data_IF_163969802671
#
_entry.id   IF_163969802671
#
_cell.length_a   1.000
_cell.length_b   1.000
_cell.length_c   1.000
_cell.angle_alpha   90.00
_cell.angle_beta   90.00
_cell.angle_gamma   90.00
#
_symmetry.space_group_name_H-M   'P 1'
#
loop_
_entity.id
_entity.type
_entity.pdbx_description
1 polymer ?
#
# COMPACT_ATOMS: atom_id res chain seq x y z
N UNK A 1 13.44 13.80 7.09
CA UNK A 1 11.88 13.69 6.60
C UNK A 1 11.90 13.23 5.48
N UNK A 2 11.96 11.93 4.69
CA UNK A 2 12.15 11.64 3.25
C UNK A 2 10.94 12.75 2.14
N UNK A 3 11.82 13.36 1.61
CA UNK A 3 11.27 13.56 0.37
C UNK A 3 10.62 13.03 -0.78
N UNK A 4 9.74 12.16 -0.30
CA UNK A 4 9.09 11.44 -1.65
C UNK A 4 7.76 12.28 -2.48
N UNK A 5 8.16 12.55 -3.33
CA UNK A 5 7.05 12.94 -4.88
C UNK A 5 5.79 12.31 -5.09
N UNK A 6 4.98 11.91 -4.13
CA UNK A 6 4.05 10.90 -4.11
C UNK A 6 3.13 11.42 -5.38
N UNK A 7 2.94 13.25 -4.94
CA UNK A 7 1.78 13.25 -5.31
C UNK A 7 1.65 13.06 -7.14
N UNK A 8 3.31 13.25 -7.93
CA UNK A 8 3.49 13.38 -8.83
C UNK A 8 2.63 11.55 -9.38
N UNK A 9 2.37 10.66 -8.80
CA UNK A 9 1.67 9.30 -9.24
C UNK A 9 0.49 9.05 -9.27
N UNK A 10 -0.52 10.27 -8.91
CA UNK A 10 -1.69 10.46 -8.75
C UNK A 10 -2.36 9.66 -9.90
N UNK A 11 -1.97 10.06 -11.34
CA UNK A 11 -2.19 9.60 -12.46
C UNK A 11 -2.22 7.90 -12.96
N UNK A 12 -1.61 7.07 -12.05
CA UNK A 12 -1.02 6.21 -12.25
C UNK A 12 -2.52 4.94 -11.68
N UNK A 13 -3.37 5.85 -10.13
CA UNK A 13 -3.62 5.19 -9.68
C UNK A 13 -5.45 4.74 -10.49
N UNK A 14 -5.78 3.49 -10.47
CA UNK A 14 -7.44 3.22 -11.02
C UNK A 14 -8.17 3.87 -10.22
N UNK A 15 -9.10 4.75 -10.13
CA UNK A 15 -9.81 5.33 -9.66
C UNK A 15 -11.86 4.78 -10.35
N UNK A 16 -12.98 4.44 -9.27
CA UNK A 16 -13.69 4.21 -9.81
C UNK A 16 -14.87 5.10 -9.21
N UNK A 17 -16.28 5.48 -9.20
CA UNK A 17 -17.26 6.03 -8.68
C UNK A 17 -18.26 5.06 -8.65
N UNK A 18 -18.75 4.60 -7.17
CA UNK A 18 -20.11 4.09 -7.15
C UNK A 18 -21.06 5.31 -6.21
N UNK A 19 -22.39 5.30 -6.34
CA UNK A 19 -22.96 5.70 -5.47
C UNK A 19 -22.50 6.78 -4.93
N UNK A 20 -21.76 8.06 -5.61
CA UNK A 20 -20.96 9.17 -5.32
C UNK A 20 -20.07 8.97 -4.02
N UNK A 21 -19.53 8.11 -4.01
CA UNK A 21 -18.38 7.72 -3.01
C UNK A 21 -16.96 7.12 -4.37
N UNK A 22 -15.39 7.81 -3.90
CA UNK A 22 -14.59 7.55 -4.80
C UNK A 22 -14.29 6.06 -4.55
N UNK A 23 -13.75 5.20 -4.83
CA UNK A 23 -13.08 4.04 -4.90
C UNK A 23 -11.63 4.15 -6.00
N UNK A 24 -10.69 3.23 -5.15
CA UNK A 24 -9.18 3.40 -5.88
C UNK A 24 -8.88 1.58 -5.79
N UNK A 25 -8.32 1.15 -6.59
CA UNK A 25 -8.23 -0.54 -7.03
C UNK A 25 -7.20 -0.35 -6.32
N UNK A 26 -6.85 -1.26 -5.04
CA UNK A 26 -5.59 -2.18 -4.57
C UNK A 26 -4.92 -3.05 -6.04
N UNK A 27 -3.86 -2.81 -6.45
CA UNK A 27 -3.27 -3.61 -7.23
C UNK A 27 -2.43 -5.42 -6.16
N UNK A 28 -2.28 -5.16 -4.46
CA UNK A 28 -1.95 -5.80 -3.32
C UNK A 28 -2.84 -6.53 -3.34
N UNK A 29 -3.84 -6.12 -2.97
CA UNK A 29 -5.16 -6.98 -2.62
C UNK A 29 -6.18 -6.79 -3.28
N UNK A 30 -6.02 -7.28 -4.84
CA UNK A 30 -6.86 -7.14 -5.78
C UNK A 30 -8.82 -6.75 -5.56
N UNK A 31 -8.43 -5.59 -5.21
CA UNK A 31 -10.23 -5.19 -4.70
C UNK A 31 -10.35 -4.10 -4.62
N UNK A 32 -11.64 -2.98 -4.96
CA UNK A 32 -11.45 -1.72 -4.34
C UNK A 32 -11.66 -1.24 -3.30
N UNK A 33 -11.17 -0.23 -2.88
CA UNK A 33 -11.47 0.54 -1.62
C UNK A 33 -11.91 1.50 -1.24
N UNK A 34 -12.75 2.17 -0.70
CA UNK A 34 -13.29 3.19 -0.32
C UNK A 34 -11.88 4.49 0.08
N UNK A 35 -11.83 5.22 -1.01
CA UNK A 35 -10.56 6.35 -1.46
C UNK A 35 -10.43 7.36 0.21
N UNK A 36 -10.48 7.02 0.76
CA UNK A 36 -9.82 8.10 1.95
C UNK A 36 -8.35 8.52 1.91
N UNK A 37 -8.12 9.41 2.81
CA UNK A 37 -7.06 10.39 2.81
C UNK A 37 -5.80 8.96 3.24
N UNK A 38 -5.96 8.32 3.87
CA UNK A 38 -5.07 7.25 4.86
C UNK A 38 -4.83 6.32 3.86
N UNK A 39 -5.63 5.94 2.95
CA UNK A 39 -5.77 5.18 1.83
C UNK A 39 -5.01 5.58 0.62
N UNK A 40 -5.02 6.84 0.16
CA UNK A 40 -4.99 7.41 -0.85
C UNK A 40 -3.35 7.68 -0.41
N UNK A 41 -2.66 8.02 0.38
CA UNK A 41 -1.20 7.37 0.92
C UNK A 41 -0.47 6.05 0.67
N UNK A 42 -1.52 5.21 1.14
CA UNK A 42 -0.96 4.06 1.01
C UNK A 42 -1.31 3.50 0.03
N UNK A 43 -2.09 4.07 -1.50
CA UNK A 43 -1.60 3.74 -2.30
C UNK A 43 -0.57 4.37 -3.59
N UNK A 44 -0.75 5.20 -2.94
CA UNK A 44 0.42 6.25 -3.83
C UNK A 44 2.04 5.89 -3.34
N UNK A 45 2.32 5.25 -1.75
CA UNK A 45 3.59 4.46 -1.58
C UNK A 45 3.54 3.67 -2.30
N UNK A 46 1.99 2.53 -2.50
CA UNK A 46 2.54 1.14 -3.20
C UNK A 46 2.91 1.44 -4.45
N UNK A 47 1.89 2.47 -5.41
CA UNK A 47 2.60 2.81 -6.59
C UNK A 47 4.22 3.07 -6.48
N UNK A 48 4.61 3.98 -5.59
CA UNK A 48 5.92 4.58 -6.28
C UNK A 48 7.04 3.50 -5.36
N UNK A 49 6.50 2.48 -4.54
CA UNK A 49 7.21 1.05 -4.71
C UNK A 49 7.08 0.18 -5.57
N UNK A 50 6.12 -0.14 -6.79
CA UNK A 50 6.32 -0.83 -7.49
C UNK A 50 6.82 -0.36 -8.93
N UNK A 51 6.73 1.06 -9.03
CA UNK A 51 6.99 1.76 -10.26
C UNK A 51 8.54 2.38 -10.19
N UNK A 52 9.14 3.12 -9.20
CA UNK A 52 10.12 3.34 -9.24
C UNK A 52 11.19 3.10 -8.43
N UNK A 53 10.72 1.82 -7.55
CA UNK A 53 11.70 1.14 -6.59
C UNK A 53 11.70 -0.46 -7.45
N UNK A 54 10.65 -0.64 -8.15
CA UNK A 54 10.81 -2.03 -8.89
C UNK A 54 10.86 -3.13 -7.79
N UNK A 55 10.04 -3.22 -6.78
CA UNK A 55 9.51 -4.10 -6.25
C UNK A 55 8.77 -4.91 -6.72
N UNK A 56 8.58 -6.13 -6.82
CA UNK A 56 7.38 -7.27 -7.25
C UNK A 56 6.18 -7.48 -6.09
N UNK A 57 5.01 -7.41 -7.15
CA UNK A 57 3.66 -7.42 -6.34
C UNK A 57 4.00 -8.31 -4.97
N UNK A 58 4.33 -9.38 -5.22
CA UNK A 58 4.43 -10.48 -4.85
C UNK A 58 5.29 -10.82 -3.39
N UNK A 59 5.74 -9.70 -3.08
CA UNK A 59 7.16 -9.35 -1.81
C UNK A 59 6.00 -8.64 -1.49
N UNK A 60 4.84 -8.00 -1.49
CA UNK A 60 4.35 -7.12 -0.84
C UNK A 60 3.16 -7.88 0.29
N UNK A 61 2.81 -7.73 1.44
CA UNK A 61 1.77 -7.60 2.55
C UNK A 61 1.03 -6.31 2.64
N UNK A 62 -0.15 -6.31 2.61
CA UNK A 62 -0.79 -5.02 2.94
C UNK A 62 -1.44 -4.95 3.73
N UNK A 63 -2.21 -4.66 5.03
CA UNK A 63 -3.08 -4.47 6.21
C UNK A 63 -2.82 -6.13 7.29
N UNK A 64 -2.18 -6.91 6.73
CA UNK A 64 -2.01 -8.19 7.65
C UNK A 64 -2.06 -8.35 8.78
N UNK A 65 -2.80 -8.24 9.57
CA UNK A 65 -2.97 -8.47 11.39
C UNK A 65 -1.53 -9.72 11.37
N UNK A 66 -1.22 -9.48 12.86
CA UNK A 66 0.15 -9.83 13.74
C UNK A 66 0.03 -10.42 14.76
N UNK A 67 -0.32 -11.39 15.61
CA UNK A 67 0.11 -11.24 16.94
C UNK A 67 1.16 -11.07 17.46
N UNK A 68 1.29 -10.20 18.22
CA UNK A 68 2.43 -9.37 18.95
C UNK A 68 2.23 -10.14 20.46
N UNK A 69 2.59 -10.84 21.25
CA UNK A 69 2.41 -10.54 22.92
C UNK A 69 1.03 -10.68 22.73
N UNK A 70 0.64 -11.26 22.25
CA UNK A 70 -1.33 -11.70 22.71
C UNK A 70 -1.99 -10.63 22.25
N UNK A 71 -1.36 -9.49 21.72
CA UNK A 71 -1.66 -8.17 21.04
C UNK A 71 -2.09 -8.33 19.64
N UNK A 72 -2.99 -7.90 18.78
CA UNK A 72 -3.20 -8.01 17.44
C UNK A 72 -2.93 -6.42 17.34
N UNK A 73 -1.82 -6.51 16.09
CA UNK A 73 -1.34 -5.42 15.45
C UNK A 73 -1.35 -5.79 14.22
N UNK A 74 -1.54 -4.37 13.27
CA UNK A 74 -2.06 -4.35 12.06
C UNK A 74 -0.75 -3.41 11.75
N UNK A 75 -0.48 -3.83 10.41
CA UNK A 75 0.49 -2.70 9.67
C UNK A 75 -0.12 -2.43 8.65
N UNK A 76 0.77 -1.35 7.48
CA UNK A 76 -0.04 -1.35 6.91
C UNK A 76 0.75 -1.64 5.32
N UNK A 77 2.24 -1.69 5.16
CA UNK A 77 3.00 -2.10 4.33
C UNK A 77 4.01 -2.90 4.61
N UNK A 78 3.86 -4.59 4.13
CA UNK A 78 5.71 -4.67 4.71
C UNK A 78 5.70 -5.81 3.12
N UNK A 79 7.06 -5.18 2.99
CA UNK A 79 8.02 -5.33 2.03
C UNK A 79 9.25 -6.70 2.04
N UNK A 80 8.59 -7.85 1.42
CA UNK A 80 9.80 -9.28 1.49
C UNK A 80 10.92 -8.89 0.88
N UNK A 81 12.10 -9.34 1.54
CA UNK A 81 13.51 -8.97 1.16
C UNK A 81 13.41 -10.49 -0.19
N UNK A 82 14.44 -11.28 -1.07
CA UNK A 82 14.62 -12.25 -1.50
C UNK A 82 14.40 -13.38 -1.17
N UNK A 83 14.81 -14.12 0.15
CA UNK A 83 14.80 -14.81 1.11
C UNK A 83 13.53 -14.52 1.81
N UNK A 84 12.33 -13.92 1.50
CA UNK A 84 11.42 -13.91 2.20
C UNK A 84 11.32 -13.18 3.97
N UNK A 85 12.87 -12.67 4.08
CA UNK A 85 12.75 -11.74 5.22
C UNK A 85 12.14 -10.41 5.43
N UNK A 86 11.23 -10.39 6.52
CA UNK A 86 11.31 -8.55 6.42
C UNK A 86 12.17 -7.81 6.00
N UNK A 87 11.69 -6.97 5.00
CA UNK A 87 13.15 -5.71 4.52
C UNK A 87 12.34 -4.70 4.45
N UNK A 88 11.45 -4.35 4.53
CA UNK A 88 11.08 -3.20 4.82
C UNK A 88 9.36 -2.71 5.01
N UNK A 89 9.02 -2.30 6.39
CA UNK A 89 7.94 -1.85 7.18
C UNK A 89 7.58 -0.18 6.66
N UNK A 90 6.24 -0.04 6.36
CA UNK A 90 5.78 1.25 6.13
C UNK A 90 4.44 1.62 7.11
N UNK A 91 4.22 2.51 7.49
CA UNK A 91 3.46 2.96 8.28
C UNK A 91 2.69 4.27 7.70
N UNK A 92 1.12 4.37 7.53
CA UNK A 92 0.88 5.52 6.76
C UNK A 92 -0.28 6.14 7.24
#
# INVERSE_FOLDING_TARGET
>A
MLDLDLQSLKDQLTLQIRNDKRYVYDPIRHKYLLLTPEELVRQLLIAYLLTRKGYQPKRFAVEKQLEVFGLSRRFDILIFGPQLQPFLLAEC
#
